data_IF_193521906383
#
_entry.id   IF_193521906383
#
_cell.length_a   1.000
_cell.length_b   1.000
_cell.length_c   1.000
_cell.angle_alpha   90.00
_cell.angle_beta   90.00
_cell.angle_gamma   90.00
#
_symmetry.space_group_name_H-M   'P 1'
#
loop_
_entity.id
_entity.type
_entity.pdbx_description
1 polymer ?
#
# COMPACT_ATOMS: atom_id res chain seq x y z
N UNK A 1 39.31 -15.31 11.99
CA UNK A 1 39.16 -14.52 10.12
C UNK A 1 37.48 -15.43 9.66
N UNK A 2 36.24 -14.84 9.40
CA UNK A 2 35.14 -15.23 9.03
C UNK A 2 34.49 -14.58 7.46
N UNK A 3 35.22 -15.35 6.59
CA UNK A 3 34.75 -15.23 5.40
C UNK A 3 32.85 -15.26 5.05
N UNK A 4 32.61 -13.96 5.05
CA UNK A 4 30.90 -13.93 4.56
C UNK A 4 30.79 -14.21 2.93
N UNK A 5 29.63 -15.42 2.45
CA UNK A 5 29.12 -15.36 1.47
C UNK A 5 28.02 -15.21 1.30
N UNK A 6 27.34 -14.37 0.03
CA UNK A 6 25.59 -14.25 -0.64
C UNK A 6 26.28 -15.16 -1.93
N UNK A 7 25.17 -15.85 -1.77
CA UNK A 7 24.08 -16.90 -2.40
C UNK A 7 23.57 -16.14 -3.33
N UNK A 8 23.79 -15.22 -4.03
CA UNK A 8 22.65 -14.88 -5.63
C UNK A 8 22.56 -15.98 -6.49
N UNK A 9 22.03 -16.51 -6.95
CA UNK A 9 21.67 -17.54 -8.37
C UNK A 9 22.76 -18.04 -8.57
N UNK A 10 23.84 -18.97 -7.91
CA UNK A 10 24.43 -20.04 -7.87
C UNK A 10 25.83 -19.82 -8.67
N UNK A 11 26.16 -18.21 -7.97
CA UNK A 11 27.86 -17.86 -8.68
C UNK A 11 27.94 -16.98 -7.05
N UNK A 12 29.10 -17.46 -6.96
CA UNK A 12 29.61 -17.17 -5.23
C UNK A 12 30.65 -15.50 -6.08
N UNK A 13 30.71 -14.78 -5.39
CA UNK A 13 31.41 -13.21 -5.99
C UNK A 13 32.22 -13.20 -4.43
N UNK A 14 33.56 -13.01 -4.31
CA UNK A 14 34.48 -12.67 -2.98
C UNK A 14 34.48 -11.39 -3.66
N UNK A 15 34.26 -10.50 -2.48
CA UNK A 15 34.61 -9.24 -2.29
C UNK A 15 35.88 -8.86 -1.01
N UNK A 16 36.74 -8.15 -1.62
CA UNK A 16 38.07 -7.31 -0.88
C UNK A 16 37.95 -6.61 -0.30
N UNK A 17 38.00 -6.24 0.81
CA UNK A 17 38.22 -5.46 2.00
C UNK A 17 38.81 -4.05 1.63
N UNK A 18 38.64 -2.74 1.15
CA UNK A 18 39.44 -1.66 0.80
C UNK A 18 39.18 -0.79 1.76
N UNK A 19 40.14 -0.13 1.86
CA UNK A 19 40.47 0.74 3.51
C UNK A 19 39.81 2.12 3.93
N UNK A 20 39.03 2.53 4.64
CA UNK A 20 38.27 3.60 5.05
C UNK A 20 38.73 4.92 5.18
N UNK A 21 38.01 5.82 3.97
CA UNK A 21 38.34 7.37 3.94
C UNK A 21 37.29 7.88 5.57
N UNK A 22 37.65 8.78 6.11
CA UNK A 22 36.88 9.56 7.09
C UNK A 22 36.15 10.47 6.75
N UNK A 23 35.34 10.32 7.64
CA UNK A 23 34.37 11.59 8.02
C UNK A 23 33.24 12.05 6.87
N UNK A 24 32.27 11.21 6.24
CA UNK A 24 30.93 11.66 5.56
C UNK A 24 30.02 10.53 5.62
N UNK A 25 29.18 10.62 5.80
CA UNK A 25 28.00 9.25 5.63
C UNK A 25 28.49 7.90 7.02
N UNK A 26 28.01 8.48 8.01
CA UNK A 26 27.50 7.37 8.97
C UNK A 26 25.95 6.91 8.40
N UNK A 27 26.16 5.74 7.12
CA UNK A 27 25.19 4.77 6.57
C UNK A 27 26.00 3.57 7.16
N UNK A 28 25.43 2.98 8.27
CA UNK A 28 25.53 1.64 8.62
C UNK A 28 24.10 0.84 8.40
N UNK A 29 23.50 1.14 7.19
CA UNK A 29 22.17 0.58 6.54
C UNK A 29 22.79 -0.10 5.73
N UNK A 30 23.45 -1.25 5.96
CA UNK A 30 23.07 -2.82 5.82
C UNK A 30 22.02 -2.66 6.76
N UNK A 31 21.05 -3.20 6.57
CA UNK A 31 20.18 -3.80 7.09
C UNK A 31 20.41 -5.07 6.72
N UNK A 32 21.28 -6.59 7.16
CA UNK A 32 21.50 -7.54 6.86
C UNK A 32 20.15 -7.37 6.42
N UNK A 33 19.91 -8.28 5.15
CA UNK A 33 19.10 -8.72 4.59
C UNK A 33 19.31 -10.25 4.95
N UNK A 34 20.41 -10.38 5.43
CA UNK A 34 20.25 -12.28 6.17
C UNK A 34 18.88 -12.40 7.37
N UNK A 35 18.07 -13.26 6.67
CA UNK A 35 16.61 -13.58 7.64
C UNK A 35 17.17 -13.99 8.84
N UNK A 36 17.79 -13.52 9.97
CA UNK A 36 18.10 -13.76 10.96
C UNK A 36 17.06 -13.18 11.64
N UNK A 37 16.13 -12.88 11.44
CA UNK A 37 15.00 -12.04 12.34
C UNK A 37 13.31 -12.99 12.19
N UNK A 38 13.90 -14.15 11.82
CA UNK A 38 12.55 -15.32 11.82
C UNK A 38 11.84 -14.90 13.19
N UNK A 39 11.02 -13.75 13.45
CA UNK A 39 10.04 -14.04 14.09
C UNK A 39 9.17 -12.45 14.45
N UNK A 40 8.94 -12.11 12.89
CA UNK A 40 7.83 -10.70 13.17
C UNK A 40 6.68 -11.53 14.46
N UNK A 41 7.31 -11.47 15.80
CA UNK A 41 6.18 -11.99 16.82
C UNK A 41 4.72 -11.71 16.46
N UNK A 42 3.73 -12.55 16.99
CA UNK A 42 2.54 -12.43 16.81
C UNK A 42 1.66 -11.12 16.96
N UNK A 43 2.33 -10.27 17.89
CA UNK A 43 2.10 -8.85 17.59
C UNK A 43 2.60 -7.66 16.95
N UNK A 44 1.95 -7.41 16.13
CA UNK A 44 1.81 -6.90 15.15
C UNK A 44 2.31 -5.40 15.70
N UNK A 45 3.34 -4.94 16.22
CA UNK A 45 3.86 -3.24 16.43
C UNK A 45 3.29 -1.95 15.85
N UNK A 46 2.41 -1.05 16.05
CA UNK A 46 2.26 0.02 15.15
C UNK A 46 3.93 0.61 15.07
N UNK A 47 4.56 0.83 15.85
CA UNK A 47 6.19 2.06 15.48
C UNK A 47 6.86 1.50 14.83
N UNK A 48 7.39 -0.39 15.07
CA UNK A 48 8.33 -0.36 13.84
C UNK A 48 7.51 -0.33 12.60
N UNK A 49 6.22 -0.92 11.98
CA UNK A 49 5.66 -0.58 11.06
C UNK A 49 5.26 1.07 10.51
N UNK A 50 5.21 1.81 11.45
CA UNK A 50 5.16 3.32 10.93
C UNK A 50 6.81 3.19 10.65
N UNK A 51 7.41 3.36 11.30
CA UNK A 51 8.97 3.79 10.42
C UNK A 51 9.29 2.94 9.33
N UNK A 52 8.83 1.54 9.14
CA UNK A 52 9.25 1.23 8.05
C UNK A 52 8.71 1.31 6.57
N UNK A 53 7.42 2.11 6.99
CA UNK A 53 6.09 2.64 6.33
C UNK A 53 7.07 3.88 5.45
N UNK A 54 7.73 4.62 6.27
CA UNK A 54 8.43 5.62 6.36
C UNK A 54 9.46 5.60 4.99
N UNK A 55 10.12 4.18 5.46
CA UNK A 55 11.04 4.35 4.26
C UNK A 55 10.94 3.67 2.84
N UNK A 56 9.42 3.28 2.79
CA UNK A 56 8.84 2.48 1.85
C UNK A 56 8.54 3.97 0.99
N UNK A 57 8.49 5.22 1.55
CA UNK A 57 7.88 6.35 1.08
C UNK A 57 8.74 7.09 0.39
N UNK A 58 10.67 6.55 0.92
CA UNK A 58 11.49 7.16 0.24
C UNK A 58 11.89 6.32 -1.01
N UNK A 59 11.37 5.17 -0.97
CA UNK A 59 12.25 3.70 -1.26
C UNK A 59 11.16 4.01 -3.11
N UNK A 60 10.18 3.54 -2.93
CA UNK A 60 9.40 2.84 -3.29
C UNK A 60 9.01 4.51 -4.93
N UNK A 61 9.14 5.41 -4.92
CA UNK A 61 9.28 6.19 -6.15
C UNK A 61 10.68 6.58 -7.12
N UNK A 62 11.53 5.92 -6.08
CA UNK A 62 12.87 5.74 -6.86
C UNK A 62 13.16 4.84 -7.44
N UNK A 63 12.51 3.68 -6.82
CA UNK A 63 12.99 2.30 -7.53
C UNK A 63 11.90 1.39 -8.38
N UNK A 64 10.48 2.54 -8.66
CA UNK A 64 9.87 2.39 -9.61
C UNK A 64 10.23 2.52 -10.53
N UNK A 65 9.89 1.41 -12.13
CA UNK A 65 10.70 1.60 -13.15
C UNK A 65 11.96 1.02 -13.51
N UNK A 66 12.06 0.97 -12.19
CA UNK A 66 14.01 0.27 -12.31
C UNK A 66 13.77 -1.27 -12.61
N UNK A 67 14.79 -1.47 -13.39
CA UNK A 67 14.84 -3.18 -13.55
C UNK A 67 14.53 -4.38 -12.41
N UNK A 68 14.94 -3.75 -11.35
CA UNK A 68 14.96 -4.82 -9.98
C UNK A 68 13.38 -4.08 -9.91
N UNK A 69 12.72 -3.59 -10.03
CA UNK A 69 11.15 -3.55 -9.47
C UNK A 69 10.62 -4.52 -9.21
N UNK A 70 10.55 -5.26 -10.03
CA UNK A 70 9.97 -7.02 -9.68
C UNK A 70 10.28 -7.75 -7.95
N UNK A 71 11.34 -8.03 -8.23
CA UNK A 71 12.20 -8.53 -7.02
C UNK A 71 11.91 -7.47 -5.82
N UNK A 72 11.77 -5.92 -5.68
CA UNK A 72 11.83 -5.10 -4.64
C UNK A 72 10.77 -5.36 -4.25
N UNK A 73 8.97 -5.52 -4.86
CA UNK A 73 8.10 -5.79 -5.00
C UNK A 73 7.75 -7.07 -4.56
N UNK A 74 8.25 -8.06 -5.26
CA UNK A 74 8.38 -9.86 -3.93
C UNK A 74 8.94 -9.56 -2.58
N UNK A 75 9.90 -9.04 -2.54
CA UNK A 75 10.43 -8.65 -0.83
C UNK A 75 9.20 -7.86 0.07
N UNK A 76 8.75 -6.60 -0.69
CA UNK A 76 8.04 -5.79 -0.09
C UNK A 76 7.11 -7.28 0.54
N UNK A 77 6.21 -7.62 -0.54
CA UNK A 77 4.89 -8.61 -0.37
C UNK A 77 5.37 -9.83 0.74
N UNK A 78 6.58 -10.27 1.09
CA UNK A 78 6.90 -11.12 1.56
C UNK A 78 6.69 -10.57 3.32
N UNK A 79 6.80 -9.18 3.31
CA UNK A 79 6.52 -8.62 4.60
C UNK A 79 5.36 -8.10 4.85
N UNK A 80 4.57 -6.92 4.08
CA UNK A 80 3.57 -6.36 4.23
C UNK A 80 2.37 -7.28 3.74
N UNK A 81 2.74 -8.44 2.44
CA UNK A 81 1.32 -9.14 2.06
C UNK A 81 0.80 -10.36 3.13
N UNK A 82 1.68 -10.40 3.88
CA UNK A 82 1.78 -11.99 4.97
C UNK A 82 0.68 -10.73 6.29
N UNK A 83 0.82 -9.56 6.52
CA UNK A 83 0.07 -9.04 7.31
C UNK A 83 -1.35 -8.46 7.18
N UNK A 84 -1.15 -8.23 5.93
CA UNK A 84 -2.53 -7.98 4.50
C UNK A 84 -3.35 -9.09 4.74
N UNK A 85 -3.20 -10.42 4.49
CA UNK A 85 -3.88 -11.10 4.48
C UNK A 85 -4.35 -12.29 6.17
N UNK A 86 -3.89 -11.91 6.93
CA UNK A 86 -3.61 -11.71 8.67
C UNK A 86 -4.88 -10.60 8.94
N UNK A 87 -4.95 -9.62 8.05
CA UNK A 87 -5.81 -8.58 8.52
C UNK A 87 -7.34 -8.52 7.92
N UNK A 88 -7.27 -9.06 6.54
CA UNK A 88 -8.40 -9.21 5.80
C UNK A 88 -8.78 -10.71 6.03
N UNK A 89 -8.40 -11.29 7.13
CA UNK A 89 -8.92 -12.79 7.61
C UNK A 89 -9.46 -12.23 8.94
N UNK A 90 -9.39 -11.36 9.34
CA UNK A 90 -9.71 -11.06 10.58
C UNK A 90 -11.25 -9.81 10.46
N UNK A 91 -10.84 -9.20 9.00
CA UNK A 91 -11.88 -8.27 8.62
C UNK A 91 -11.69 -6.69 8.49
N UNK A 92 -11.88 -6.10 7.83
CA UNK A 92 -11.45 -4.40 7.60
C UNK A 92 -12.47 -3.48 8.53
N UNK A 93 -13.29 -4.17 8.66
CA UNK A 93 -14.56 -3.52 9.33
C UNK A 93 -14.33 -2.65 10.54
N UNK A 94 -13.13 -2.43 11.08
CA UNK A 94 -12.81 -2.21 12.11
C UNK A 94 -13.41 -0.37 12.82
N UNK A 95 -13.35 -0.62 14.34
CA UNK A 95 -14.06 0.42 14.86
C UNK A 95 -13.08 1.57 15.76
N UNK A 96 -12.61 2.54 14.94
CA UNK A 96 -11.70 3.50 15.44
C UNK A 96 -11.50 3.97 16.53
N UNK A 97 -12.55 3.57 17.73
CA UNK A 97 -12.33 3.96 18.81
C UNK A 97 -12.32 3.41 19.84
N UNK A 98 -11.67 2.05 19.50
CA UNK A 98 -11.52 1.22 20.50
C UNK A 98 -9.53 1.10 20.83
N UNK A 99 -8.94 0.98 19.39
CA UNK A 99 -7.71 0.33 19.69
C UNK A 99 -6.57 0.61 18.48
N UNK A 100 -6.76 2.52 18.89
CA UNK A 100 -5.86 2.81 17.78
C UNK A 100 -4.25 2.83 17.04
N UNK A 101 -3.86 1.95 17.82
CA UNK A 101 -2.79 1.49 17.50
C UNK A 101 -3.10 0.12 16.95
N UNK A 102 -3.69 -0.49 16.69
CA UNK A 102 -4.33 -1.51 16.15
C UNK A 102 -4.60 -0.94 14.26
N UNK A 103 -6.11 -0.04 14.80
CA UNK A 103 -6.59 0.84 13.71
C UNK A 103 -5.16 1.01 12.82
N UNK A 104 -4.94 2.12 13.15
CA UNK A 104 -3.43 2.65 12.12
C UNK A 104 -2.28 1.42 12.04
N UNK A 105 -2.36 0.58 12.68
CA UNK A 105 -1.50 -0.81 11.96
C UNK A 105 -2.01 -1.12 10.76
N UNK A 106 -3.29 -1.65 10.93
CA UNK A 106 -3.96 -2.07 9.78
C UNK A 106 -4.06 -0.95 8.64
N UNK A 107 -4.70 0.13 8.71
CA UNK A 107 -4.90 1.20 7.52
C UNK A 107 -2.70 1.27 7.24
N UNK A 108 -1.63 1.72 7.17
CA UNK A 108 -0.64 1.12 6.81
C UNK A 108 -0.42 -0.16 6.35
N UNK A 109 -0.74 -1.29 6.97
CA UNK A 109 -0.83 -2.55 5.54
C UNK A 109 -1.57 -2.19 4.78
N UNK A 110 -2.75 -2.13 4.67
CA UNK A 110 -3.90 -1.86 3.64
C UNK A 110 -3.17 -0.92 2.62
N UNK A 111 -3.10 0.38 3.24
CA UNK A 111 -2.11 1.52 2.44
C UNK A 111 -0.82 0.56 1.30
N UNK A 112 -0.13 0.01 2.19
CA UNK A 112 1.24 -0.47 1.58
C UNK A 112 0.96 -1.49 0.69
N UNK A 113 0.38 -2.68 0.98
CA UNK A 113 -0.07 -3.89 0.21
C UNK A 113 -0.69 -3.07 -0.98
N UNK A 114 -2.00 -2.06 -1.23
CA UNK A 114 -2.55 -1.76 -2.30
C UNK A 114 -0.91 -1.07 -3.12
N UNK A 115 -0.58 -0.29 -2.69
CA UNK A 115 0.57 0.72 -3.05
C UNK A 115 1.68 -0.42 -4.20
N UNK A 116 2.39 -1.29 -3.53
CA UNK A 116 3.26 -2.27 -4.05
C UNK A 116 2.09 -3.43 -5.01
N UNK A 117 1.07 -3.17 -5.25
CA UNK A 117 -0.16 -4.04 -6.13
C UNK A 117 -0.27 -5.55 -5.81
N UNK A 118 -0.36 -5.41 -4.14
CA UNK A 118 -0.45 -6.86 -3.95
C UNK A 118 -1.93 -7.30 -3.98
N UNK A 119 -1.57 -9.06 -4.91
CA UNK A 119 -3.16 -8.95 -5.84
C UNK A 119 -4.04 -8.91 -4.53
N UNK A 120 -3.90 -10.12 -3.55
CA UNK A 120 -5.47 -9.77 -2.55
C UNK A 120 -5.74 -8.35 -2.29
N UNK A 121 -4.74 -7.22 -2.19
CA UNK A 121 -5.79 -6.26 -1.92
C UNK A 121 -6.23 -5.95 -3.00
N UNK A 122 -5.81 -5.53 -4.35
CA UNK A 122 -5.89 -5.14 -5.45
C UNK A 122 -7.48 -6.21 -5.39
N UNK A 123 -7.75 -7.54 -5.34
CA UNK A 123 -8.91 -8.25 -5.71
C UNK A 123 -9.82 -7.59 -4.33
N UNK A 124 -9.64 -7.62 -3.09
CA UNK A 124 -10.48 -7.08 -2.13
C UNK A 124 -10.68 -5.20 -2.47
N UNK A 125 -10.08 -4.51 -2.92
CA UNK A 125 -10.17 -3.32 -3.00
C UNK A 125 -11.71 -3.29 -4.27
N UNK A 126 -11.36 -4.00 -5.74
CA UNK A 126 -11.88 -4.52 -6.67
C UNK A 126 -13.45 -4.83 -6.54
N UNK A 127 -13.55 -5.41 -5.88
CA UNK A 127 -14.90 -6.16 -5.12
C UNK A 127 -15.46 -5.30 -3.89
N UNK A 128 -15.10 -4.89 -3.44
CA UNK A 128 -15.89 -3.49 -2.31
C UNK A 128 -15.93 -2.32 -3.14
N UNK A 129 -14.98 -2.05 -4.75
CA UNK A 129 -15.49 -0.87 -5.28
C UNK A 129 -16.81 -1.46 -5.94
N UNK A 130 -16.67 -2.70 -6.76
CA UNK A 130 -18.07 -3.05 -7.12
C UNK A 130 -19.33 -2.96 -6.81
N UNK A 131 -19.11 -3.31 -5.71
CA UNK A 131 -20.01 -2.88 -4.49
C UNK A 131 -20.80 -1.79 -4.70
N UNK A 132 -20.08 -0.75 -4.00
CA UNK A 132 -20.37 0.30 -4.03
C UNK A 132 -21.21 1.04 -5.24
N UNK A 133 -20.23 0.71 -6.81
CA UNK A 133 -20.98 0.95 -8.00
C UNK A 133 -22.02 0.76 -8.36
N UNK A 134 -22.55 -0.68 -7.88
CA UNK A 134 -23.87 -1.07 -8.02
C UNK A 134 -24.79 -0.44 -6.64
N UNK A 135 -24.32 0.04 -5.32
CA UNK A 135 -25.45 0.02 -4.86
C UNK A 135 -25.35 1.78 -4.36
N UNK A 136 -24.81 2.87 -4.81
CA UNK A 136 -24.61 3.73 -5.46
C UNK A 136 -24.86 4.30 -6.77
N UNK A 137 -25.19 3.98 -7.41
CA UNK A 137 -25.64 4.06 -8.66
C UNK A 137 -26.84 4.98 -9.31
N UNK A 138 -27.26 5.38 -7.85
CA UNK A 138 -28.68 6.41 -8.21
C UNK A 138 -27.68 8.03 -8.61
N UNK A 139 -28.53 8.62 -8.82
CA UNK A 139 -28.27 10.27 -9.29
C UNK A 139 -27.72 11.30 -8.34
N UNK A 140 -28.71 10.99 -7.08
CA UNK A 140 -28.62 11.59 -5.88
C UNK A 140 -27.69 10.89 -4.50
N UNK A 141 -27.25 10.04 -4.94
CA UNK A 141 -26.50 9.00 -3.57
C UNK A 141 -25.32 10.07 -4.02
N UNK A 142 -24.77 10.29 -2.71
CA UNK A 142 -23.38 10.63 -2.37
C UNK A 142 -23.08 9.44 -1.65
N UNK A 143 -21.54 9.38 -2.10
CA UNK A 143 -20.35 8.55 -1.53
C UNK A 143 -20.37 8.77 0.36
N UNK A 144 -20.50 10.03 1.14
CA UNK A 144 -20.16 9.87 2.05
C UNK A 144 -21.24 9.51 2.84
N UNK A 145 -22.01 9.26 2.58
CA UNK A 145 -23.16 8.62 3.09
C UNK A 145 -23.29 6.85 3.40
N UNK A 146 -22.91 6.51 4.41
CA UNK A 146 -23.48 5.39 5.12
C UNK A 146 -24.83 4.29 4.05
N UNK A 147 -25.57 4.63 3.44
CA UNK A 147 -26.72 4.14 2.95
C UNK A 147 -26.12 2.66 2.10
N UNK A 148 -25.68 3.66 0.93
CA UNK A 148 -25.23 2.82 0.03
C UNK A 148 -23.88 2.48 0.10
N UNK A 149 -22.78 3.30 0.67
CA UNK A 149 -21.12 3.23 0.48
C UNK A 149 -20.58 2.24 2.06
N UNK A 150 -20.88 1.30 2.13
CA UNK A 150 -20.55 0.37 3.17
C UNK A 150 -19.40 0.21 3.55
N UNK A 151 -17.78 0.94 3.22
CA UNK A 151 -16.57 0.66 3.06
C UNK A 151 -16.21 2.10 4.01
N UNK A 152 -15.62 1.42 5.02
CA UNK A 152 -14.97 2.06 6.25
C UNK A 152 -13.98 3.14 5.44
N UNK A 153 -14.07 4.07 6.09
CA UNK A 153 -13.79 5.57 6.48
C UNK A 153 -12.38 5.65 5.59
N UNK A 154 -12.07 4.59 6.62
CA UNK A 154 -10.27 4.93 6.26
C UNK A 154 -9.86 3.97 5.30
N UNK A 155 -10.79 3.02 4.74
CA UNK A 155 -10.30 2.37 3.23
C UNK A 155 -10.59 2.59 2.32
N UNK A 156 -11.31 3.60 2.38
CA UNK A 156 -12.35 4.21 1.16
C UNK A 156 -11.19 5.42 0.02
N UNK A 157 -9.88 5.87 0.25
CA UNK A 157 -8.72 5.87 -0.63
C UNK A 157 -8.49 5.27 -1.04
N UNK A 158 -7.89 3.75 -0.32
CA UNK A 158 -7.34 2.81 -0.82
C UNK A 158 -7.94 1.87 -1.73
N UNK A 159 -9.58 1.92 -1.72
CA UNK A 159 -10.21 1.13 -2.08
C UNK A 159 -10.64 1.98 -3.81
N UNK A 160 -10.46 2.95 -3.79
CA UNK A 160 -10.82 3.89 -5.07
C UNK A 160 -9.49 4.12 -6.06
N UNK A 161 -8.30 4.34 -4.90
CA UNK A 161 -7.39 4.33 -6.00
C UNK A 161 -6.86 2.85 -6.56
N UNK A 162 -6.87 1.99 -5.89
CA UNK A 162 -6.41 0.48 -6.52
C UNK A 162 -7.75 0.45 -7.70
N UNK A 163 -9.10 0.69 -7.45
CA UNK A 163 -10.19 0.05 -8.08
C UNK A 163 -9.56 0.82 -9.40
N UNK A 164 -9.74 1.78 -9.31
CA UNK A 164 -9.09 3.27 -10.63
C UNK A 164 -8.11 2.86 -11.21
N UNK A 165 -6.79 3.01 -10.64
CA UNK A 165 -5.82 2.01 -11.19
C UNK A 165 -5.71 0.90 -12.11
N UNK A 166 -6.46 -0.33 -11.30
CA UNK A 166 -6.44 -1.13 -12.15
C UNK A 166 -8.01 -1.74 -13.04
N UNK A 167 -9.04 -1.13 -12.49
CA UNK A 167 -10.43 -1.06 -13.46
C UNK A 167 -10.40 -0.01 -14.71
N UNK A 168 -11.32 0.01 -15.08
CA UNK A 168 -12.39 0.43 -16.34
C UNK A 168 -12.19 2.49 -16.36
N UNK A 169 -12.29 2.82 -17.27
CA UNK A 169 -12.59 4.07 -17.54
C UNK A 169 -13.65 4.62 -17.45
N UNK A 170 -14.70 3.52 -16.95
CA UNK A 170 -16.25 3.39 -16.22
C UNK A 170 -16.31 3.73 -14.89
N UNK A 171 -15.23 2.68 -14.42
CA UNK A 171 -14.76 2.63 -12.67
C UNK A 171 -14.31 4.30 -12.59
N UNK A 172 -13.28 4.86 -13.24
CA UNK A 172 -13.32 6.50 -13.29
C UNK A 172 -14.07 7.43 -13.17
N UNK A 173 -15.09 7.45 -14.61
CA UNK A 173 -15.82 8.18 -15.23
C UNK A 173 -17.23 8.32 -13.54
N UNK A 174 -17.44 7.22 -12.97
CA UNK A 174 -18.40 6.98 -11.82
C UNK A 174 -18.20 7.38 -10.69
N UNK A 175 -16.45 7.87 -10.40
CA UNK A 175 -15.99 8.22 -9.16
C UNK A 175 -15.69 9.80 -9.68
N UNK A 176 -15.59 10.12 -11.06
CA UNK A 176 -15.55 11.70 -11.01
C UNK A 176 -16.83 12.34 -11.06
N UNK A 177 -17.69 11.16 -11.71
CA UNK A 177 -19.42 11.97 -11.07
C UNK A 177 -19.55 12.30 -9.60
N UNK A 178 -19.06 11.12 -9.13
CA UNK A 178 -19.08 10.96 -7.46
C UNK A 178 -18.59 12.29 -7.12
N UNK A 179 -17.28 12.41 -7.51
CA UNK A 179 -16.38 13.90 -6.47
C UNK A 179 -17.33 15.07 -7.27
N UNK A 180 -17.93 15.49 -8.24
CA UNK A 180 -18.11 16.52 -8.50
C UNK A 180 -19.71 16.90 -7.75
N UNK A 181 -20.28 15.79 -7.67
CA UNK A 181 -21.53 16.09 -6.37
C UNK A 181 -21.08 16.07 -5.16
N UNK A 182 -20.15 15.26 -4.78
CA UNK A 182 -19.72 15.19 -3.33
C UNK A 182 -19.83 16.84 -2.32
N UNK A 183 -20.55 16.97 -1.26
CA UNK A 183 -20.30 18.13 -0.38
C UNK A 183 -19.87 17.88 0.77
N UNK A 184 -18.94 16.78 0.99
CA UNK A 184 -18.23 16.50 2.42
C UNK A 184 -16.74 16.13 1.81
N UNK A 185 -16.08 17.38 2.75
CA UNK A 185 -14.83 17.14 2.12
C UNK A 185 -13.87 16.09 2.07
N UNK A 186 -14.09 15.50 3.35
CA UNK A 186 -13.34 14.50 3.57
C UNK A 186 -13.36 13.43 2.63
N UNK A 187 -14.59 12.74 2.22
CA UNK A 187 -15.07 12.16 1.21
C UNK A 187 -14.40 12.34 -0.34
N UNK A 188 -14.50 13.83 -0.33
CA UNK A 188 -14.37 14.58 -1.82
C UNK A 188 -12.35 14.22 -1.99
N UNK A 189 -11.78 14.32 -1.30
CA UNK A 189 -10.28 14.16 -1.03
C UNK A 189 -10.16 12.77 -0.68
N UNK A 190 -10.91 11.88 -0.74
CA UNK A 190 -10.63 10.48 -0.54
C UNK A 190 -10.75 9.92 -2.56
N UNK A 191 -12.09 10.85 -2.57
CA UNK A 191 -12.35 9.75 -4.01
C UNK A 191 -11.30 10.81 -4.95
N UNK A 192 -10.84 12.09 -4.53
CA UNK A 192 -9.76 12.75 -5.55
C UNK A 192 -8.39 11.97 -5.37
N UNK A 193 -8.29 11.19 -4.57
CA UNK A 193 -6.61 10.37 -3.98
C UNK A 193 -7.13 9.22 -4.99
N UNK A 194 -8.37 8.69 -5.14
CA UNK A 194 -8.68 7.49 -5.92
C UNK A 194 -8.12 7.91 -7.46
N UNK A 195 -9.02 9.45 -8.14
CA UNK A 195 -8.68 9.56 -9.67
C UNK A 195 -7.27 9.93 -9.70
N UNK A 196 -6.59 10.38 -9.32
CA UNK A 196 -4.99 10.80 -9.16
C UNK A 196 -4.21 9.01 -9.70
N UNK A 197 -5.02 8.02 -9.31
CA UNK A 197 -4.15 6.74 -9.55
C UNK A 197 -4.68 6.18 -10.93
N UNK A 198 -5.38 6.50 -12.16
CA UNK A 198 -6.02 6.66 -12.80
C UNK A 198 -4.30 6.35 -13.82
N UNK A 199 -4.70 5.23 -14.73
CA UNK A 199 -3.55 4.67 -15.76
C UNK A 199 -4.09 5.78 -17.07
N UNK A 200 -5.50 6.40 -17.40
CA UNK A 200 -5.94 6.88 -18.57
C UNK A 200 -5.07 8.73 -18.81
N UNK A 201 -4.01 8.34 -19.44
CA UNK A 201 -2.92 9.83 -19.38
C UNK A 201 -4.77 11.23 -19.81
N UNK A 202 -5.25 10.55 -20.94
CA UNK A 202 -6.39 11.87 -21.25
C UNK A 202 -7.11 11.98 -19.73
N UNK A 203 -7.15 11.43 -18.60
CA UNK A 203 -7.87 11.98 -17.97
C UNK A 203 -6.95 12.41 -16.19
N UNK A 204 -5.73 12.82 -16.86
CA UNK A 204 -4.36 12.90 -15.67
C UNK A 204 -4.49 13.84 -15.17
N UNK A 205 -4.35 15.11 -16.48
CA UNK A 205 -4.77 16.47 -16.52
C UNK A 205 -6.17 16.95 -15.71
N UNK A 206 -6.89 16.43 -15.00
CA UNK A 206 -7.69 16.94 -14.37
C UNK A 206 -7.22 18.42 -13.15
#
# INVERSE_FOLDING_TARGET
MKILYVILKGRRVKMKKKERPSDTFCFPYIISLEPKHRRVDQKTEYRPLQTFSAYMDYFLPRMYGLEFWSEYQEYLSLIIGKLFDQFNAQGLDADMDIQNDLFSTRDIVVLRACIIDYEPCIQMANERFQEVRRNCSGKSQLLSGSDCNKIPYYLRPYVYSAAVKHGTEADFDFLFEKWNMEHYMMERDSIFNGLCSTRFREKSDL
#
